data_IF_282605762835
#
_entry.id   IF_282605762835
#
_cell.length_a   1.000
_cell.length_b   1.000
_cell.length_c   1.000
_cell.angle_alpha   90.00
_cell.angle_beta   90.00
_cell.angle_gamma   90.00
#
_symmetry.space_group_name_H-M   'P 1'
#
loop_
_entity.id
_entity.type
_entity.pdbx_description
1 polymer ?
#
# COMPACT_ATOMS: atom_id res chain seq x y z
N UNK A 1 -11.56 -30.22 -1.14
CA UNK A 1 -10.28 -29.47 -1.88
C UNK A 1 -9.89 -29.07 -1.09
N UNK A 2 -8.31 -29.44 -1.33
CA UNK A 2 -6.96 -28.40 -0.30
C UNK A 2 -6.53 -27.33 -1.22
N UNK A 3 -6.94 -26.43 -0.30
CA UNK A 3 -6.51 -25.03 -0.72
C UNK A 3 -5.04 -25.01 -1.24
N UNK A 4 -5.02 -24.96 -2.62
CA UNK A 4 -3.61 -24.51 -2.79
C UNK A 4 -2.28 -23.29 -2.56
N UNK A 5 -1.79 -23.35 -1.99
CA UNK A 5 -1.01 -21.96 -1.40
C UNK A 5 -0.49 -21.31 -2.37
N UNK A 6 -0.97 -20.13 -2.92
CA UNK A 6 0.04 -19.31 -3.84
C UNK A 6 1.25 -18.58 -2.87
N UNK A 7 2.53 -19.03 -3.66
CA UNK A 7 3.72 -18.57 -3.32
C UNK A 7 4.41 -17.34 -4.20
N UNK A 8 4.82 -16.89 -3.52
CA UNK A 8 5.45 -15.48 -4.49
C UNK A 8 6.81 -15.74 -3.79
N UNK A 9 7.79 -15.22 -4.93
CA UNK A 9 8.84 -14.59 -4.48
C UNK A 9 8.78 -13.08 -4.50
N UNK A 10 8.94 -12.58 -3.26
CA UNK A 10 8.92 -10.99 -3.10
C UNK A 10 10.04 -10.35 -2.29
N UNK A 11 10.23 -9.16 -2.17
CA UNK A 11 11.45 -8.78 -0.85
C UNK A 11 10.22 -8.40 0.34
N UNK A 12 10.79 -7.44 1.38
CA UNK A 12 9.83 -7.12 2.63
C UNK A 12 9.20 -6.24 2.25
N UNK A 13 9.43 -5.04 1.26
CA UNK A 13 8.53 -4.08 1.19
C UNK A 13 7.76 -4.44 0.25
N UNK A 14 7.61 -5.51 -0.75
CA UNK A 14 6.54 -5.52 -1.71
C UNK A 14 5.35 -6.58 0.08
N UNK A 15 6.41 -7.68 0.38
CA UNK A 15 5.32 -8.21 1.59
C UNK A 15 4.28 -7.66 2.02
N UNK A 16 4.96 -6.58 3.26
CA UNK A 16 4.10 -5.73 3.72
C UNK A 16 3.29 -4.90 2.60
N UNK A 17 3.52 -3.94 1.98
CA UNK A 17 2.53 -3.20 0.77
C UNK A 17 1.34 -4.33 0.21
N UNK A 18 1.74 -5.71 0.02
CA UNK A 18 0.69 -6.15 -0.24
C UNK A 18 -0.49 -6.04 1.17
N UNK A 19 0.29 -6.44 2.39
CA UNK A 19 -1.35 -6.81 3.22
C UNK A 19 -1.53 -5.23 3.36
N UNK A 20 -0.98 -4.17 3.49
CA UNK A 20 -1.25 -2.85 4.08
C UNK A 20 -2.44 -2.66 2.93
N UNK A 21 -2.07 -2.58 1.58
CA UNK A 21 -3.27 -2.47 0.27
C UNK A 21 -4.32 -3.08 0.38
N UNK A 22 -4.19 -4.70 1.43
CA UNK A 22 -5.53 -5.19 1.51
C UNK A 22 -6.61 -4.91 2.26
N UNK A 23 -5.93 -4.20 3.48
CA UNK A 23 -6.69 -3.75 4.45
C UNK A 23 -6.64 -2.32 4.79
N UNK A 24 -6.07 -1.47 3.63
CA UNK A 24 -6.51 -0.37 3.86
C UNK A 24 -7.72 0.50 2.63
N UNK A 25 -7.85 1.57 3.30
CA UNK A 25 -9.00 2.74 2.06
C UNK A 25 -8.24 3.70 1.49
N UNK A 26 -7.31 4.29 2.53
CA UNK A 26 -6.98 5.40 2.40
C UNK A 26 -4.97 5.27 2.69
N UNK A 27 -4.10 5.98 2.03
CA UNK A 27 -2.68 5.73 2.46
C UNK A 27 -2.18 7.31 2.15
N UNK A 28 -2.03 8.00 2.98
CA UNK A 28 -1.13 9.13 3.18
C UNK A 28 0.23 8.91 3.00
N UNK A 29 1.12 8.91 1.70
CA UNK A 29 2.50 8.69 1.75
C UNK A 29 3.26 10.06 1.65
N UNK A 30 4.58 9.66 1.89
CA UNK A 30 5.79 10.56 2.18
C UNK A 30 7.40 9.67 1.64
N UNK A 31 8.07 10.24 0.36
CA UNK A 31 9.01 9.10 0.25
C UNK A 31 10.27 9.41 1.15
N UNK A 32 10.56 8.27 1.70
CA UNK A 32 11.80 8.06 2.55
C UNK A 32 12.70 6.56 2.37
N UNK A 33 13.53 6.75 1.82
CA UNK A 33 14.69 5.22 1.86
C UNK A 33 14.75 4.81 3.01
N UNK A 34 14.48 3.34 3.41
CA UNK A 34 14.46 2.87 2.72
C UNK A 34 12.82 2.30 1.79
N UNK A 35 12.30 3.13 2.93
CA UNK A 35 10.88 2.45 2.66
C UNK A 35 9.83 2.79 1.54
N UNK A 36 10.48 3.58 0.66
CA UNK A 36 9.86 4.13 -0.57
C UNK A 36 8.92 3.55 -1.51
N UNK A 37 9.77 2.31 -1.37
CA UNK A 37 8.78 0.82 -2.78
C UNK A 37 7.87 0.42 -2.45
N UNK A 38 7.57 0.69 -0.96
CA UNK A 38 6.19 0.03 -0.11
C UNK A 38 5.59 0.97 -1.03
N UNK A 39 5.38 2.06 -0.93
CA UNK A 39 4.37 3.52 -0.98
C UNK A 39 4.14 3.63 -3.09
N UNK A 40 5.23 3.50 -3.59
CA UNK A 40 5.03 3.10 -5.09
C UNK A 40 4.59 1.56 -5.73
N UNK A 41 4.48 0.78 -4.64
CA UNK A 41 3.74 -0.67 -4.72
C UNK A 41 2.11 -0.43 -5.10
N UNK A 42 1.93 0.03 -3.68
CA UNK A 42 0.61 0.70 -3.49
C UNK A 42 0.17 1.25 -4.41
N UNK A 43 0.73 3.04 -4.79
CA UNK A 43 -0.04 3.50 -5.97
C UNK A 43 0.17 2.73 -7.17
N UNK A 44 0.97 2.14 -7.69
CA UNK A 44 1.06 1.25 -8.63
C UNK A 44 -0.16 0.26 -9.01
N UNK A 45 -0.29 0.09 -7.59
CA UNK A 45 -1.48 -1.30 -7.92
C UNK A 45 -2.92 -0.26 -7.81
N UNK A 46 -2.95 0.80 -7.39
CA UNK A 46 -4.14 1.65 -7.37
C UNK A 46 -4.49 1.89 -8.68
N UNK A 47 -3.55 2.38 -9.34
CA UNK A 47 -3.55 2.85 -10.57
C UNK A 47 -4.03 1.88 -11.64
N UNK A 48 -3.58 0.37 -11.21
CA UNK A 48 -3.90 -0.74 -12.04
C UNK A 48 -5.71 -1.29 -12.13
N UNK A 49 -6.07 -0.47 -10.57
CA UNK A 49 -7.27 -0.79 -10.34
C UNK A 49 -7.39 -1.60 -9.49
N UNK A 50 -5.82 -2.45 -8.69
CA UNK A 50 -6.27 -3.80 -7.44
C UNK A 50 -7.25 -3.39 -6.74
N UNK A 51 -8.44 -4.12 -6.29
CA UNK A 51 -9.21 -4.10 -5.18
C UNK A 51 -8.62 -4.44 -3.95
N UNK A 52 -8.97 -3.75 -2.54
CA UNK A 52 -8.79 -4.19 -1.12
C UNK A 52 -9.92 -5.29 -0.92
N UNK A 53 -9.78 -5.62 0.66
CA UNK A 53 -10.71 -7.03 0.79
C UNK A 53 -12.04 -5.57 0.91
N UNK A 54 -12.36 -4.41 0.94
CA UNK A 54 -13.90 -3.66 0.79
C UNK A 54 -14.18 -3.42 -0.46
N UNK A 55 -13.49 -4.60 -1.86
CA UNK A 55 -14.19 -4.06 -3.10
C UNK A 55 -13.47 -2.87 -3.89
N UNK A 56 -12.55 -2.05 -3.04
CA UNK A 56 -12.48 -0.59 -3.66
C UNK A 56 -10.63 -0.55 -3.83
N UNK A 57 -10.41 0.90 -4.58
CA UNK A 57 -8.86 0.85 -4.84
C UNK A 57 -8.59 1.77 -3.27
N UNK A 58 -7.14 1.45 -3.21
CA UNK A 58 -6.39 2.21 -1.95
C UNK A 58 -6.53 3.61 -2.60
N UNK A 59 -7.15 5.08 -1.74
CA UNK A 59 -6.63 6.44 -2.14
C UNK A 59 -5.68 6.62 -1.49
N UNK A 60 -4.33 6.85 -2.70
CA UNK A 60 -3.05 7.11 -2.34
C UNK A 60 -2.68 8.72 -2.38
N UNK A 61 -2.27 9.41 -1.62
CA UNK A 61 -2.06 10.75 -1.95
C UNK A 61 -0.56 11.20 -1.49
N UNK A 62 0.33 11.68 -1.99
CA UNK A 62 1.67 12.02 -1.33
C UNK A 62 1.42 13.47 -1.08
N UNK A 63 1.85 13.51 0.34
CA UNK A 63 2.01 14.64 1.01
C UNK A 63 3.04 15.48 1.23
N UNK A 64 3.59 16.90 1.63
CA UNK A 64 4.85 17.41 1.75
C UNK A 64 5.92 17.12 2.63
N UNK A 65 5.73 16.34 3.29
CA UNK A 65 6.36 15.86 4.45
C UNK A 65 5.80 14.85 5.25
N UNK A 66 6.92 13.87 6.28
CA UNK A 66 6.22 12.89 6.67
C UNK A 66 5.40 13.32 8.01
N UNK A 67 5.36 14.63 8.28
CA UNK A 67 4.88 15.64 9.28
C UNK A 67 3.02 15.63 8.97
N UNK A 68 3.25 15.77 7.68
CA UNK A 68 2.10 16.14 6.50
C UNK A 68 1.43 14.73 6.66
N UNK A 69 2.13 13.60 6.11
CA UNK A 69 1.17 12.35 5.77
C UNK A 69 0.66 11.62 7.36
N UNK A 70 1.53 11.95 8.69
CA UNK A 70 0.85 12.16 10.23
C UNK A 70 0.10 12.73 10.06
N UNK A 71 -0.36 14.43 9.39
CA UNK A 71 -1.45 14.39 10.11
C UNK A 71 -2.66 14.31 8.98
N UNK A 72 -2.24 13.87 7.59
CA UNK A 72 -3.57 13.09 7.12
C UNK A 72 -3.97 11.74 7.67
N UNK A 73 -3.22 11.04 8.48
CA UNK A 73 -3.30 9.58 8.39
C UNK A 73 -4.44 9.97 9.79
N UNK A 74 -4.13 10.73 10.75
CA UNK A 74 -5.05 11.12 11.71
C UNK A 74 -6.58 11.62 12.21
N UNK A 75 -6.58 12.61 10.80
CA UNK A 75 -7.90 12.78 10.31
C UNK A 75 -9.05 11.68 9.58
#
# INVERSE_FOLDING_TARGET
MTKQKKFLTCDGNQAAAHISYMFSEVAAIYPITPSSTMAEYVDEWAAAGRKNIFGETVMVQEMQSEGGAAGAVHG
#
